data_IF_005073281270
#
_entry.id   IF_005073281270
#
_cell.length_a   1.000
_cell.length_b   1.000
_cell.length_c   1.000
_cell.angle_alpha   90.00
_cell.angle_beta   90.00
_cell.angle_gamma   90.00
#
_symmetry.space_group_name_H-M   'P 1'
#
loop_
_entity.id
_entity.type
_entity.pdbx_description
1 polymer ?
#
# COMPACT_ATOMS: atom_id res chain seq x y z
N UNK A 1 -12.65 37.89 10.54
CA UNK A 1 -11.69 37.30 9.44
C UNK A 1 -11.94 36.03 10.32
N UNK A 2 -12.24 34.72 9.35
CA UNK A 2 -12.86 33.33 9.83
C UNK A 2 -11.52 32.84 9.51
N UNK A 3 -10.75 32.15 10.34
CA UNK A 3 -9.92 31.69 10.00
C UNK A 3 -10.50 29.66 9.87
N UNK A 4 -10.55 29.66 8.81
CA UNK A 4 -10.13 28.23 8.11
C UNK A 4 -9.51 27.39 8.51
N UNK A 5 -10.07 26.82 9.68
CA UNK A 5 -9.45 25.35 10.29
C UNK A 5 -9.78 24.52 9.31
N UNK A 6 -8.46 23.55 9.14
CA UNK A 6 -8.74 22.63 8.17
C UNK A 6 -9.11 21.54 8.75
N UNK A 7 -9.60 20.59 8.14
CA UNK A 7 -10.05 19.42 8.99
C UNK A 7 -8.74 18.90 8.83
N UNK A 8 -8.84 17.85 10.67
CA UNK A 8 -8.00 17.19 10.98
C UNK A 8 -7.57 16.22 9.86
N UNK A 9 -6.36 16.29 9.80
CA UNK A 9 -5.61 15.57 8.60
C UNK A 9 -5.37 13.72 8.60
N UNK A 10 -5.91 13.46 10.08
CA UNK A 10 -5.96 11.95 10.49
C UNK A 10 -7.26 11.25 9.55
N UNK A 11 -8.59 12.19 9.55
CA UNK A 11 -9.63 11.35 8.93
C UNK A 11 -9.86 11.60 7.39
N UNK A 12 -9.06 12.18 6.52
CA UNK A 12 -8.67 12.14 4.97
C UNK A 12 -7.19 10.96 4.90
N UNK A 13 -6.77 10.24 5.97
CA UNK A 13 -5.73 9.33 5.58
C UNK A 13 -6.38 7.94 5.98
N UNK A 14 -7.45 7.85 6.48
CA UNK A 14 -8.06 6.48 6.71
C UNK A 14 -8.58 6.16 5.48
N UNK A 15 -9.35 6.40 4.99
CA UNK A 15 -10.16 6.26 3.98
C UNK A 15 -9.36 5.94 2.83
N UNK A 16 -8.21 6.87 2.69
CA UNK A 16 -7.33 6.66 1.73
C UNK A 16 -6.30 5.19 1.98
N UNK A 17 -5.95 5.09 3.27
CA UNK A 17 -5.59 3.63 3.08
C UNK A 17 -6.37 2.71 2.81
N UNK A 18 -7.46 2.53 3.28
CA UNK A 18 -8.48 1.24 2.98
C UNK A 18 -8.69 1.67 1.53
N UNK A 19 -8.99 2.17 1.04
CA UNK A 19 -8.59 1.96 -0.30
C UNK A 19 -7.89 1.72 -1.05
N UNK A 20 -6.62 1.93 -0.88
CA UNK A 20 -5.51 1.40 -1.44
C UNK A 20 -5.10 0.11 -1.26
N UNK A 21 -5.72 -0.27 -0.01
CA UNK A 21 -5.66 -1.46 0.49
C UNK A 21 -6.57 -2.59 -0.13
N UNK A 22 -7.50 -2.37 -0.52
CA UNK A 22 -8.25 -2.88 -0.98
C UNK A 22 -8.15 -2.64 -2.76
N UNK A 23 -7.34 -1.64 -3.30
CA UNK A 23 -7.55 -1.87 -4.37
C UNK A 23 -6.54 -2.81 -4.68
N UNK A 24 -5.19 -2.74 -4.46
CA UNK A 24 -3.80 -3.34 -4.15
C UNK A 24 -4.59 -4.90 -4.34
N UNK A 25 -4.96 -5.62 -2.72
CA UNK A 25 -5.43 -6.83 -2.91
C UNK A 25 -6.42 -6.98 -3.64
N UNK A 26 -7.26 -6.29 -4.34
CA UNK A 26 -8.25 -7.28 -5.34
C UNK A 26 -7.37 -7.07 -6.79
N UNK A 27 -6.39 -6.23 -7.06
CA UNK A 27 -5.14 -6.27 -8.37
C UNK A 27 -4.48 -7.23 -8.04
N UNK A 28 -4.08 -7.86 -6.85
CA UNK A 28 -3.11 -9.02 -6.72
C UNK A 28 -3.86 -10.73 -6.93
N UNK A 29 -5.20 -10.19 -6.00
CA UNK A 29 -5.83 -11.81 -6.15
C UNK A 29 -6.55 -12.03 -7.50
N UNK A 30 -6.75 -11.06 -8.21
CA UNK A 30 -6.85 -11.63 -9.38
C UNK A 30 -6.06 -12.23 -10.74
N UNK A 31 -4.80 -12.24 -9.92
CA UNK A 31 -3.94 -12.45 -10.91
C UNK A 31 -2.49 -13.53 -10.49
N UNK A 32 -2.82 -13.53 -9.09
CA UNK A 32 -2.07 -14.97 -7.89
C UNK A 32 -2.95 -15.16 -7.11
N UNK A 33 -2.69 -16.47 -6.85
CA UNK A 33 -3.18 -17.18 -5.94
C UNK A 33 -2.93 -17.15 -4.71
N UNK A 34 -3.02 -16.59 -3.93
CA UNK A 34 -1.82 -15.91 -2.55
C UNK A 34 -2.99 -15.93 -1.44
N UNK A 35 -2.67 -16.76 -0.70
CA UNK A 35 -3.00 -16.98 0.84
C UNK A 35 -3.50 -15.75 2.09
N UNK A 36 -4.72 -15.47 1.63
CA UNK A 36 -4.94 -14.32 1.95
C UNK A 36 -4.74 -13.35 3.25
N UNK A 37 -4.49 -14.19 3.97
CA UNK A 37 -3.67 -13.62 5.20
C UNK A 37 -2.31 -13.03 5.43
N UNK A 38 -1.63 -14.02 4.27
CA UNK A 38 -0.02 -13.63 3.50
C UNK A 38 -0.12 -12.28 2.80
N UNK A 39 -1.04 -12.41 1.54
CA UNK A 39 -1.93 -10.93 1.04
C UNK A 39 -1.89 -10.03 2.08
N UNK A 40 -2.79 -10.08 2.70
CA UNK A 40 -3.41 -8.67 4.10
C UNK A 40 -2.35 -8.18 4.26
N UNK A 41 -1.18 -9.03 4.80
CA UNK A 41 0.57 -8.85 5.52
C UNK A 41 1.14 -8.01 4.66
N UNK A 42 1.31 -8.53 3.14
CA UNK A 42 2.05 -8.07 1.89
C UNK A 42 1.80 -6.47 1.81
N UNK A 43 0.24 -6.25 1.76
CA UNK A 43 -0.35 -4.94 1.29
C UNK A 43 -0.34 -4.06 2.45
N UNK A 44 -0.20 -4.78 3.96
CA UNK A 44 0.06 -3.77 4.85
C UNK A 44 1.61 -3.08 4.93
N UNK A 45 2.13 -4.22 4.64
CA UNK A 45 3.58 -3.70 4.77
C UNK A 45 3.80 -2.97 3.15
N UNK A 46 3.68 -3.19 2.55
CA UNK A 46 4.07 -2.60 1.38
C UNK A 46 3.39 -1.13 1.07
N UNK A 47 1.91 -0.90 1.57
CA UNK A 47 2.16 0.71 2.17
C UNK A 47 2.08 1.26 3.06
N UNK A 48 2.54 0.69 4.30
CA UNK A 48 3.65 1.07 5.03
C UNK A 48 5.27 1.91 4.91
N UNK A 49 5.70 0.62 3.61
CA UNK A 49 7.53 0.86 3.28
C UNK A 49 7.13 2.17 2.02
N UNK A 50 6.01 2.54 1.87
CA UNK A 50 6.32 3.80 0.67
C UNK A 50 5.90 2.51 -0.96
N UNK A 51 5.72 2.19 -0.63
CA UNK A 51 5.27 0.66 -2.17
C UNK A 51 6.23 -0.34 -2.48
N UNK A 52 6.92 -0.36 -0.67
CA UNK A 52 8.33 -1.08 -0.98
C UNK A 52 8.47 -2.38 0.24
N UNK A 53 8.17 -3.69 -0.48
CA UNK A 53 8.87 -5.00 0.68
C UNK A 53 9.98 -4.63 0.80
N UNK A 54 10.47 -4.47 2.44
CA UNK A 54 12.00 -4.43 2.68
C UNK A 54 12.54 -5.84 2.46
N UNK A 55 13.59 -6.10 2.24
CA UNK A 55 14.31 -7.20 1.83
C UNK A 55 14.34 -8.70 2.54
N UNK A 56 14.43 -8.30 3.91
CA UNK A 56 14.38 -9.23 4.84
C UNK A 56 12.90 -9.61 5.34
N UNK A 57 11.97 -9.05 4.88
CA UNK A 57 10.72 -9.56 5.19
C UNK A 57 10.51 -9.99 3.45
N UNK A 58 10.87 -9.86 2.54
CA UNK A 58 10.85 -10.63 1.21
C UNK A 58 11.29 -12.11 1.09
N UNK A 59 12.54 -12.43 1.56
CA UNK A 59 12.96 -13.55 2.11
C UNK A 59 12.03 -14.28 2.87
N UNK A 60 11.32 -13.92 3.96
CA UNK A 60 10.71 -14.32 4.55
C UNK A 60 9.19 -14.86 3.84
N UNK A 61 8.60 -14.44 2.74
CA UNK A 61 7.52 -14.22 1.87
C UNK A 61 7.94 -15.36 0.89
N UNK A 62 9.36 -15.40 0.00
CA UNK A 62 9.33 -16.26 -1.02
C UNK A 62 9.43 -17.43 -0.51
N UNK A 63 9.18 -18.24 0.68
CA UNK A 63 8.94 -19.52 0.63
C UNK A 63 7.55 -19.98 0.68
N UNK A 64 6.49 -18.66 0.68
CA UNK A 64 5.14 -18.90 1.00
C UNK A 64 4.25 -18.01 -0.57
N UNK A 65 4.92 -17.34 -1.20
CA UNK A 65 4.50 -16.25 -2.45
C UNK A 65 5.36 -16.58 -3.59
N UNK A 66 4.42 -16.61 -4.14
CA UNK A 66 5.94 -16.58 -5.66
C UNK A 66 6.19 -14.90 -6.07
N UNK A 67 7.47 -15.00 -6.48
CA UNK A 67 8.80 -13.41 -6.19
C UNK A 67 7.75 -12.69 -7.38
N UNK A 68 7.04 -13.24 -8.25
CA UNK A 68 6.08 -12.18 -9.50
C UNK A 68 5.26 -11.48 -8.92
N UNK A 69 4.51 -12.25 -7.63
CA UNK A 69 3.12 -11.76 -7.06
C UNK A 69 3.97 -10.04 -6.04
N UNK A 70 4.50 -10.66 -5.62
CA UNK A 70 5.98 -9.81 -4.47
C UNK A 70 5.70 -8.48 -5.40
N UNK A 71 6.62 -9.02 -6.22
CA UNK A 71 6.93 -8.00 -7.55
C UNK A 71 5.98 -6.70 -7.95
N UNK A 72 4.79 -7.77 -8.30
CA UNK A 72 3.48 -6.99 -9.01
C UNK A 72 3.00 -5.97 -7.52
N UNK A 73 2.91 -6.50 -6.44
CA UNK A 73 2.34 -5.98 -5.61
C UNK A 73 3.06 -4.59 -5.19
N UNK A 74 4.32 -4.24 -5.35
CA UNK A 74 5.37 -3.31 -5.28
C UNK A 74 4.99 -2.60 -6.53
N UNK A 75 4.79 -3.08 -7.73
CA UNK A 75 4.49 -1.97 -8.38
C UNK A 75 3.31 -1.52 -9.08
N UNK A 76 2.24 -2.29 -8.39
CA UNK A 76 0.93 -2.06 -8.71
C UNK A 76 0.40 -0.75 -7.45
N UNK A 77 0.87 -0.75 -6.16
CA UNK A 77 1.15 -0.14 -5.15
C UNK A 77 1.52 1.36 -5.52
N UNK A 78 3.09 0.96 -6.23
CA UNK A 78 3.90 2.51 -6.40
C UNK A 78 3.24 2.96 -7.33
N UNK A 79 2.42 2.35 -8.40
CA UNK A 79 1.37 3.52 -9.50
C UNK A 79 0.10 3.98 -9.07
N UNK A 80 0.11 3.02 -7.95
CA UNK A 80 -1.16 3.49 -6.92
C UNK A 80 -0.75 4.99 -6.12
N UNK A 81 -0.07 4.74 -5.30
CA UNK A 81 0.51 6.15 -4.77
C UNK A 81 1.00 6.86 -5.37
N UNK A 82 2.14 6.98 -5.94
CA UNK A 82 2.76 7.73 -7.00
C UNK A 82 3.14 7.96 -8.33
N UNK A 83 1.95 7.00 -9.16
CA UNK A 83 1.74 7.31 -10.74
C UNK A 83 1.52 8.68 -10.94
N UNK A 84 1.76 8.61 -12.39
CA UNK A 84 0.91 9.90 -13.26
C UNK A 84 -0.70 10.29 -12.69
N UNK A 85 -1.34 9.43 -11.93
CA UNK A 85 -2.63 9.61 -11.48
C UNK A 85 -2.48 9.23 -10.10
N UNK A 86 -1.42 8.95 -9.23
CA UNK A 86 -0.81 9.06 -7.81
C UNK A 86 -1.20 9.51 -7.18
N UNK A 87 -1.74 9.10 -6.07
CA UNK A 87 -2.59 9.81 -5.23
C UNK A 87 -1.98 11.42 -4.06
N UNK A 88 -0.06 10.82 -4.17
CA UNK A 88 0.59 11.25 -3.39
C UNK A 88 1.57 11.44 -4.15
N UNK A 89 2.72 12.51 -3.67
CA UNK A 89 3.87 12.70 -3.93
C UNK A 89 4.63 12.16 -2.96
N UNK A 90 6.14 11.31 -3.75
CA UNK A 90 7.03 10.73 -2.69
C UNK A 90 7.17 11.44 -1.14
N UNK A 91 7.14 12.37 -1.45
CA UNK A 91 7.52 12.96 0.36
C UNK A 91 6.68 13.64 0.85
N UNK A 92 5.48 13.58 0.37
CA UNK A 92 4.23 13.45 1.35
C UNK A 92 3.62 12.41 1.82
N UNK A 93 3.99 11.09 1.32
CA UNK A 93 3.12 9.59 1.62
C UNK A 93 3.53 9.87 3.11
N UNK A 94 2.78 9.70 4.34
CA UNK A 94 3.59 9.52 5.62
C UNK A 94 2.84 8.51 6.39
N UNK A 95 3.45 7.36 6.34
CA UNK A 95 1.99 5.99 7.43
C UNK A 95 2.50 6.94 8.93
N UNK A 96 1.35 7.72 9.46
CA UNK A 96 1.34 7.85 10.50
C UNK A 96 0.37 6.52 11.26
N UNK A 97 0.84 5.93 12.37
CA UNK A 97 0.47 4.56 12.49
C UNK A 97 -0.37 5.55 13.47
N UNK A 98 -1.82 5.38 14.00
CA UNK A 98 -2.40 5.72 15.16
C UNK A 98 -2.52 4.40 16.06
#
# INVERSE_FOLDING_TARGET
MSSKQAPPRHHIQRPLFRDCYSTVIRAVDARYDVRGYLLAELVKLCLKNRATIPPARRRYYECNVQEQAITYLEQCTSRLLFGPNGRFSPDEYRYSQC
#
